data_IF_665694230259
#
_entry.id   IF_665694230259
#
_cell.length_a   1.000
_cell.length_b   1.000
_cell.length_c   1.000
_cell.angle_alpha   90.00
_cell.angle_beta   90.00
_cell.angle_gamma   90.00
#
_symmetry.space_group_name_H-M   'P 1'
#
loop_
_entity.id
_entity.type
_entity.pdbx_description
1 polymer ?
#
# COMPACT_ATOMS: atom_id res chain seq x y z
N UNK A 1 0.99 -3.64 6.38
CA UNK A 1 2.47 -3.06 6.36
C UNK A 1 3.28 -4.23 7.29
N UNK A 2 3.10 -4.32 8.40
CA UNK A 2 3.35 -4.66 9.23
C UNK A 2 4.50 -6.42 9.08
N UNK A 3 5.18 -6.77 9.37
CA UNK A 3 5.98 -8.25 9.49
C UNK A 3 6.65 -8.43 8.19
N UNK A 4 6.45 -10.01 7.96
CA UNK A 4 7.09 -10.74 7.20
C UNK A 4 6.61 -11.20 5.60
N UNK A 5 5.34 -10.87 6.13
CA UNK A 5 4.50 -11.29 4.69
C UNK A 5 4.68 -10.43 3.67
N UNK A 6 4.37 -11.35 2.63
CA UNK A 6 4.53 -11.20 0.80
C UNK A 6 4.09 -9.83 0.77
N UNK A 7 4.81 -9.09 -0.14
CA UNK A 7 4.81 -7.91 -0.60
C UNK A 7 3.99 -7.61 -1.97
N UNK A 8 4.21 -8.89 -2.00
CA UNK A 8 2.85 -9.20 -3.14
C UNK A 8 1.28 -9.59 -2.91
N UNK A 9 0.85 -9.24 -1.78
CA UNK A 9 -0.38 -8.70 -1.22
C UNK A 9 -0.65 -7.56 -0.87
N UNK A 10 0.37 -6.66 -1.14
CA UNK A 10 0.25 -5.24 -1.16
C UNK A 10 -0.51 -4.77 -2.63
N UNK A 11 -1.72 -4.05 -2.52
CA UNK A 11 -2.79 -3.91 -3.81
C UNK A 11 -3.30 -2.44 -3.29
N UNK A 12 -3.43 -1.39 -4.20
CA UNK A 12 -4.12 -0.09 -4.57
C UNK A 12 -5.14 -0.48 -4.86
N UNK A 13 -6.27 -0.21 -4.41
CA UNK A 13 -7.74 0.09 -4.31
C UNK A 13 -8.50 1.19 -4.46
N UNK A 14 -9.38 1.61 -5.43
CA UNK A 14 -10.06 2.62 -5.58
C UNK A 14 -11.44 2.50 -4.52
N UNK A 15 -11.32 2.69 -3.55
CA UNK A 15 -12.59 2.37 -2.46
C UNK A 15 -13.58 3.34 -2.80
N UNK A 16 -13.51 4.68 -2.84
CA UNK A 16 -14.74 5.44 -3.55
C UNK A 16 -14.17 6.89 -4.08
N UNK A 17 -15.38 7.93 -5.17
CA UNK A 17 -14.78 8.97 -5.31
C UNK A 17 -13.26 9.24 -5.72
N UNK A 18 -12.83 10.24 -4.50
CA UNK A 18 -11.08 10.36 -4.70
C UNK A 18 -10.29 9.89 -3.72
N UNK A 19 -10.84 8.34 -3.21
CA UNK A 19 -10.30 8.08 -2.28
C UNK A 19 -9.63 6.61 -2.41
N UNK A 20 -8.21 6.84 -2.96
CA UNK A 20 -7.79 5.51 -2.92
C UNK A 20 -7.18 4.98 -1.67
N UNK A 21 -6.76 3.57 -1.64
CA UNK A 21 -6.23 2.73 -0.66
C UNK A 21 -4.94 1.58 -0.72
N UNK A 22 -4.07 1.70 -0.36
CA UNK A 22 -2.69 1.23 -0.61
C UNK A 22 -2.64 0.25 0.64
N UNK A 23 -1.79 -0.96 0.79
CA UNK A 23 -1.89 -2.21 1.65
C UNK A 23 -2.30 -3.32 1.22
N UNK A 24 -1.82 -4.03 2.42
CA UNK A 24 -2.58 -5.49 2.58
C UNK A 24 -3.64 -5.69 3.21
N UNK A 25 -4.77 -5.00 3.83
CA UNK A 25 -5.37 -4.70 4.56
C UNK A 25 -5.43 -5.89 5.99
N UNK A 26 -4.26 -6.25 5.71
CA UNK A 26 -4.54 -7.54 7.45
C UNK A 26 -3.25 -7.31 8.42
N UNK A 27 -1.97 -6.74 7.55
CA UNK A 27 -0.77 -7.05 9.08
C UNK A 27 -0.78 -5.56 9.66
N UNK A 28 -0.83 -5.90 10.62
CA UNK A 28 -0.81 -4.98 11.77
C UNK A 28 0.70 -5.09 12.53
N UNK A 29 0.56 -3.80 13.52
CA UNK A 29 1.91 -4.39 14.25
C UNK A 29 1.23 -5.22 15.79
N UNK A 30 1.89 -5.89 16.26
CA UNK A 30 2.02 -6.94 17.70
C UNK A 30 2.45 -6.88 18.47
N UNK A 31 2.58 -7.93 19.44
CA UNK A 31 3.71 -8.17 20.54
C UNK A 31 4.92 -9.36 19.58
N UNK A 32 5.66 -8.47 19.22
CA UNK A 32 6.75 -9.45 18.64
C UNK A 32 7.21 -8.60 16.91
N UNK A 33 6.12 -8.46 16.20
CA UNK A 33 5.91 -7.90 14.99
C UNK A 33 6.15 -6.50 14.75
N UNK A 34 7.02 -5.81 14.53
CA UNK A 34 6.81 -4.27 14.32
C UNK A 34 6.79 -3.84 12.81
N UNK A 35 6.90 -2.71 12.68
CA UNK A 35 6.96 -2.49 11.02
C UNK A 35 8.75 -2.92 10.37
N UNK A 36 8.30 -3.56 9.09
CA UNK A 36 9.64 -3.70 8.40
C UNK A 36 9.86 -2.77 7.15
N UNK A 37 10.81 -2.67 7.23
CA UNK A 37 10.88 -1.01 6.25
C UNK A 37 11.08 -1.32 5.16
N UNK A 38 11.36 -2.29 4.80
CA UNK A 38 11.41 -3.03 3.15
C UNK A 38 9.83 -3.13 2.66
N UNK A 39 9.24 -3.47 3.63
CA UNK A 39 7.84 -4.09 3.04
C UNK A 39 7.06 -2.05 3.89
N UNK A 40 6.91 -1.64 4.76
CA UNK A 40 6.92 -0.28 4.23
C UNK A 40 6.94 0.45 3.36
N UNK A 41 8.07 0.53 2.64
CA UNK A 41 8.15 1.14 1.29
C UNK A 41 8.35 0.53 0.35
N UNK A 42 7.71 -0.88 0.40
CA UNK A 42 7.04 -1.28 -1.26
C UNK A 42 5.77 -1.21 -1.11
N UNK A 43 4.95 -0.55 0.22
CA UNK A 43 3.48 -0.05 0.03
C UNK A 43 3.18 1.75 -0.22
N UNK A 44 4.38 2.15 0.14
CA UNK A 44 4.84 3.70 0.34
C UNK A 44 5.06 4.30 -1.45
N UNK A 45 5.55 3.26 -2.24
CA UNK A 45 6.15 3.42 -3.67
C UNK A 45 5.18 3.06 -4.21
N UNK A 46 4.07 1.90 -3.92
CA UNK A 46 2.78 1.88 -4.61
C UNK A 46 2.16 2.84 -4.75
N UNK A 47 1.65 3.77 -3.62
CA UNK A 47 1.19 4.66 -3.32
C UNK A 47 1.32 6.10 -4.20
N UNK A 48 2.73 6.22 -3.62
CA UNK A 48 3.85 7.54 -4.47
C UNK A 48 3.22 7.21 -6.37
N UNK A 49 3.45 6.05 -6.76
CA UNK A 49 3.68 5.86 -8.32
C UNK A 49 1.95 5.72 -8.64
N UNK A 50 0.82 4.95 -7.76
CA UNK A 50 -0.56 5.80 -7.77
C UNK A 50 -1.28 7.62 -7.94
N UNK A 51 -0.25 7.70 -7.61
CA UNK A 51 -0.50 9.44 -7.34
C UNK A 51 0.08 9.77 -8.48
N UNK A 52 1.13 9.59 -9.18
CA UNK A 52 1.59 10.12 -10.46
C UNK A 52 0.65 9.46 -11.40
N UNK A 53 0.15 8.39 -11.38
CA UNK A 53 -0.88 7.46 -12.56
C UNK A 53 -2.11 9.01 -12.00
N UNK A 54 -2.96 8.77 -11.04
CA UNK A 54 -3.77 10.00 -10.91
C UNK A 54 -3.56 11.29 -11.60
N UNK A 55 -2.23 11.69 -11.52
CA UNK A 55 -1.97 13.00 -12.06
C UNK A 55 -1.99 13.23 -13.62
N UNK A 56 -1.83 12.10 -14.02
CA UNK A 56 -1.71 11.71 -15.78
C UNK A 56 -2.82 11.32 -15.58
N UNK A 57 -3.91 11.43 -15.02
CA UNK A 57 -5.38 10.96 -15.37
C UNK A 57 -5.70 9.17 -15.85
N UNK A 58 -4.53 8.73 -15.25
CA UNK A 58 -5.00 7.14 -14.88
C UNK A 58 -5.29 6.63 -13.89
N UNK A 59 -6.85 6.21 -13.68
CA UNK A 59 -7.47 5.98 -12.63
C UNK A 59 -7.43 4.84 -11.98
N UNK A 60 -7.10 3.62 -13.03
CA UNK A 60 -7.56 2.62 -12.60
C UNK A 60 -6.16 2.47 -11.77
N UNK A 61 -6.33 1.66 -10.60
CA UNK A 61 -5.28 1.10 -9.22
C UNK A 61 -4.35 0.44 -10.56
#
# INVERSE_FOLDING_TARGET
>A
MAGFGSANTIVTRHVFQHFYLCGDGMSDVNDGIGLVSSRVLACAAHEAHMVIRILAGEIEP
#
